data_IF_924840411458
#
_entry.id   IF_924840411458
#
_cell.length_a   1.000
_cell.length_b   1.000
_cell.length_c   1.000
_cell.angle_alpha   90.00
_cell.angle_beta   90.00
_cell.angle_gamma   90.00
#
_symmetry.space_group_name_H-M   'P 1'
#
loop_
_entity.id
_entity.type
_entity.pdbx_description
1 polymer ?
2 non-polymer ?
3 non-polymer ?
4 non-polymer ?
5 non-polymer ?
6 water ?
#
# COMPACT_ATOMS: atom_id res chain seq x y z
N UNK A 1 5.37 17.52 21.56
CA UNK A 1 4.73 16.92 20.39
C UNK A 1 4.71 15.39 20.49
N UNK A 2 3.70 14.78 19.92
CA UNK A 2 3.50 13.32 20.02
C UNK A 2 2.79 12.72 18.82
N UNK A 3 3.06 13.25 17.64
CA UNK A 3 2.41 12.79 16.43
C UNK A 3 3.23 11.72 15.73
N UNK A 4 2.56 10.78 15.08
CA UNK A 4 3.23 9.84 14.19
C UNK A 4 3.00 10.30 12.77
N UNK A 5 4.02 10.18 11.93
CA UNK A 5 3.90 10.56 10.53
C UNK A 5 3.83 9.28 9.69
N UNK A 6 2.77 9.16 8.88
CA UNK A 6 2.64 8.01 7.99
C UNK A 6 2.84 8.50 6.57
N UNK A 7 3.83 7.93 5.87
CA UNK A 7 4.11 8.30 4.49
C UNK A 7 3.41 7.30 3.58
N UNK A 8 2.50 7.78 2.73
CA UNK A 8 1.75 6.90 1.83
C UNK A 8 2.31 7.08 0.42
N UNK A 9 2.67 5.97 -0.23
CA UNK A 9 3.28 6.00 -1.55
C UNK A 9 2.40 5.26 -2.58
N UNK A 10 1.57 6.00 -3.34
CA UNK A 10 0.79 5.34 -4.37
C UNK A 10 1.69 4.95 -5.54
N UNK A 11 1.84 3.65 -5.80
CA UNK A 11 2.83 3.20 -6.76
C UNK A 11 2.59 3.73 -8.16
N UNK A 12 3.69 3.89 -8.89
CA UNK A 12 3.64 4.32 -10.29
C UNK A 12 3.08 5.75 -10.42
N UNK A 13 2.73 6.16 -11.63
CA UNK A 13 2.29 7.53 -11.83
C UNK A 13 2.86 8.13 -13.09
N UNK A 14 2.10 9.02 -13.71
CA UNK A 14 2.53 9.72 -14.91
C UNK A 14 2.82 8.72 -16.02
N UNK A 15 3.99 8.85 -16.62
CA UNK A 15 4.39 7.96 -17.70
C UNK A 15 4.47 6.48 -17.29
N UNK A 16 4.63 6.22 -16.00
CA UNK A 16 4.68 4.85 -15.50
C UNK A 16 3.27 4.39 -15.13
N UNK A 17 2.61 3.67 -16.04
CA UNK A 17 1.24 3.26 -15.80
C UNK A 17 1.11 2.07 -14.85
N UNK A 18 2.20 1.34 -14.63
CA UNK A 18 2.08 0.09 -13.87
C UNK A 18 1.34 -0.92 -14.71
N UNK A 19 0.74 -1.93 -14.08
CA UNK A 19 0.03 -2.94 -14.84
C UNK A 19 -1.20 -2.35 -15.52
N UNK A 20 -1.54 -2.87 -16.69
CA UNK A 20 -2.70 -2.42 -17.46
C UNK A 20 -3.67 -3.57 -17.68
N UNK A 21 -4.92 -3.39 -17.28
CA UNK A 21 -5.91 -4.43 -17.49
C UNK A 21 -6.07 -4.78 -18.96
N UNK A 22 -6.14 -6.08 -19.25
CA UNK A 22 -6.28 -6.59 -20.60
C UNK A 22 -7.73 -6.56 -21.03
N UNK A 23 -8.61 -6.34 -20.07
CA UNK A 23 -10.05 -6.34 -20.29
C UNK A 23 -10.55 -4.95 -20.67
N UNK A 24 -10.03 -3.94 -19.98
CA UNK A 24 -10.69 -2.64 -19.89
C UNK A 24 -9.73 -1.46 -20.03
N UNK A 25 -8.44 -1.75 -20.18
CA UNK A 25 -7.41 -0.72 -20.22
C UNK A 25 -7.56 0.29 -19.09
N UNK A 26 -7.61 -0.24 -17.87
CA UNK A 26 -7.46 0.57 -16.69
C UNK A 26 -6.02 0.40 -16.27
N UNK A 27 -5.46 1.43 -15.63
CA UNK A 27 -4.06 1.41 -15.23
C UNK A 27 -3.91 1.31 -13.74
N UNK A 28 -2.99 0.46 -13.30
CA UNK A 28 -2.63 0.37 -11.89
C UNK A 28 -2.34 1.73 -11.25
N UNK A 29 -1.62 2.60 -11.96
CA UNK A 29 -1.27 3.90 -11.39
C UNK A 29 -2.51 4.65 -10.88
N UNK A 30 -3.62 4.53 -11.59
CA UNK A 30 -4.81 5.31 -11.25
C UNK A 30 -5.54 4.68 -10.07
N UNK A 31 -5.60 3.36 -10.06
CA UNK A 31 -6.26 2.65 -8.99
C UNK A 31 -5.45 2.76 -7.69
N UNK A 32 -4.13 2.72 -7.80
CA UNK A 32 -3.28 2.95 -6.65
C UNK A 32 -3.58 4.31 -5.98
N UNK A 33 -3.72 5.35 -6.81
CA UNK A 33 -3.98 6.69 -6.29
C UNK A 33 -5.34 6.73 -5.61
N UNK A 34 -6.34 6.02 -6.16
CA UNK A 34 -7.68 6.02 -5.57
C UNK A 34 -7.65 5.38 -4.20
N UNK A 35 -7.00 4.22 -4.10
CA UNK A 35 -6.90 3.52 -2.83
C UNK A 35 -6.09 4.35 -1.83
N UNK A 36 -4.98 4.94 -2.27
CA UNK A 36 -4.12 5.72 -1.38
C UNK A 36 -4.84 6.95 -0.85
N UNK A 37 -5.66 7.58 -1.69
CA UNK A 37 -6.40 8.76 -1.27
C UNK A 37 -7.37 8.42 -0.14
N UNK A 38 -8.04 7.28 -0.25
CA UNK A 38 -8.94 6.84 0.80
C UNK A 38 -8.18 6.55 2.07
N UNK A 39 -7.03 5.87 1.94
CA UNK A 39 -6.18 5.57 3.08
C UNK A 39 -5.71 6.87 3.74
N UNK A 40 -5.21 7.81 2.93
CA UNK A 40 -4.73 9.10 3.47
C UNK A 40 -5.83 9.87 4.20
N UNK A 41 -7.01 9.93 3.61
CA UNK A 41 -8.13 10.63 4.23
C UNK A 41 -8.52 10.04 5.57
N UNK A 42 -8.53 8.71 5.65
CA UNK A 42 -8.88 8.02 6.89
C UNK A 42 -7.85 8.23 7.98
N UNK A 43 -6.56 8.12 7.63
CA UNK A 43 -5.50 8.32 8.60
C UNK A 43 -5.48 9.74 9.14
N UNK A 44 -5.73 10.71 8.27
CA UNK A 44 -5.66 12.11 8.67
C UNK A 44 -6.73 12.47 9.71
N UNK A 45 -7.76 11.65 9.83
CA UNK A 45 -8.84 11.87 10.81
C UNK A 45 -8.44 11.41 12.21
N UNK A 46 -7.43 10.55 12.28
CA UNK A 46 -6.94 10.07 13.56
C UNK A 46 -6.18 11.17 14.28
N UNK A 47 -6.29 11.19 15.61
CA UNK A 47 -5.77 12.28 16.42
C UNK A 47 -4.27 12.55 16.28
N UNK A 48 -3.45 11.55 16.62
CA UNK A 48 -2.00 11.72 16.64
C UNK A 48 -1.33 11.37 15.31
N UNK A 49 -2.05 11.53 14.20
CA UNK A 49 -1.51 11.13 12.90
C UNK A 49 -1.36 12.28 11.89
N UNK A 50 -0.18 12.40 11.28
CA UNK A 50 0.03 13.34 10.18
C UNK A 50 0.41 12.55 8.93
N UNK A 51 -0.31 12.80 7.84
CA UNK A 51 -0.09 12.05 6.60
C UNK A 51 0.77 12.82 5.61
N UNK A 52 1.72 12.13 5.00
CA UNK A 52 2.53 12.69 3.93
C UNK A 52 2.37 11.73 2.77
N UNK A 53 2.13 12.24 1.57
CA UNK A 53 1.95 11.32 0.42
C UNK A 53 3.00 11.63 -0.64
N UNK A 54 3.46 10.63 -1.38
CA UNK A 54 4.45 10.93 -2.41
C UNK A 54 3.79 11.67 -3.57
N UNK A 55 2.52 11.39 -3.82
CA UNK A 55 1.80 12.11 -4.86
C UNK A 55 0.32 12.14 -4.57
N UNK A 56 -0.33 13.22 -5.03
CA UNK A 56 -1.77 13.40 -4.92
C UNK A 56 -2.43 13.38 -6.29
N UNK A 57 -1.62 13.34 -7.34
CA UNK A 57 -2.11 13.43 -8.70
C UNK A 57 -1.32 12.50 -9.59
N UNK A 58 -1.58 12.54 -10.89
CA UNK A 58 -0.95 11.59 -11.82
C UNK A 58 0.47 12.03 -12.19
N UNK A 59 1.37 11.96 -11.22
CA UNK A 59 2.73 12.48 -11.39
C UNK A 59 3.74 11.35 -11.42
N UNK A 60 4.71 11.43 -12.33
CA UNK A 60 5.80 10.46 -12.34
C UNK A 60 6.75 10.73 -11.18
N UNK A 61 7.07 9.70 -10.40
CA UNK A 61 8.12 9.80 -9.39
C UNK A 61 9.03 8.57 -9.41
N UNK A 62 10.34 8.79 -9.54
CA UNK A 62 11.29 7.67 -9.57
C UNK A 62 11.33 6.92 -8.23
N UNK A 63 11.81 5.68 -8.22
CA UNK A 63 11.88 4.92 -6.98
C UNK A 63 12.84 5.60 -5.99
N UNK A 64 13.99 6.06 -6.49
CA UNK A 64 14.96 6.76 -5.67
C UNK A 64 14.31 7.96 -5.00
N UNK A 65 13.55 8.73 -5.79
CA UNK A 65 12.90 9.92 -5.26
C UNK A 65 11.87 9.60 -4.17
N UNK A 66 11.12 8.50 -4.31
CA UNK A 66 10.14 8.14 -3.29
C UNK A 66 10.81 7.86 -1.94
N UNK A 67 11.93 7.15 -1.97
CA UNK A 67 12.65 6.86 -0.73
C UNK A 67 13.23 8.15 -0.15
N UNK A 68 13.71 9.04 -1.01
CA UNK A 68 14.21 10.31 -0.54
C UNK A 68 13.11 11.12 0.13
N UNK A 69 11.95 11.22 -0.53
CA UNK A 69 10.82 11.96 0.04
C UNK A 69 10.41 11.36 1.38
N UNK A 70 10.30 10.03 1.46
CA UNK A 70 9.94 9.36 2.70
C UNK A 70 10.95 9.70 3.79
N UNK A 71 12.23 9.56 3.47
CA UNK A 71 13.28 9.81 4.45
C UNK A 71 13.28 11.26 4.93
N UNK A 72 13.17 12.20 3.99
CA UNK A 72 13.14 13.61 4.37
C UNK A 72 11.91 13.98 5.20
N UNK A 73 10.84 13.21 5.08
CA UNK A 73 9.62 13.52 5.82
C UNK A 73 9.72 13.01 7.25
N UNK A 74 10.80 12.28 7.53
CA UNK A 74 11.02 11.64 8.84
C UNK A 74 9.79 10.83 9.28
N UNK A 75 9.19 10.13 8.33
CA UNK A 75 8.01 9.32 8.62
C UNK A 75 8.33 8.25 9.64
N UNK A 76 7.32 7.84 10.41
CA UNK A 76 7.46 6.70 11.32
C UNK A 76 7.19 5.37 10.62
N UNK A 77 6.29 5.41 9.64
CA UNK A 77 5.97 4.24 8.84
C UNK A 77 5.74 4.64 7.40
N UNK A 78 6.13 3.75 6.48
CA UNK A 78 5.89 3.97 5.05
C UNK A 78 4.95 2.87 4.55
N UNK A 79 3.89 3.25 3.85
CA UNK A 79 3.02 2.25 3.22
C UNK A 79 2.93 2.57 1.74
N UNK A 80 3.42 1.65 0.91
CA UNK A 80 3.34 1.79 -0.53
C UNK A 80 2.15 0.98 -1.00
N UNK A 81 1.39 1.53 -1.94
CA UNK A 81 0.16 0.88 -2.42
C UNK A 81 0.34 0.49 -3.88
N UNK A 82 0.27 -0.80 -4.17
CA UNK A 82 0.44 -1.30 -5.54
C UNK A 82 -0.64 -2.34 -5.82
N UNK A 83 -0.75 -2.79 -7.07
CA UNK A 83 -1.60 -3.93 -7.41
C UNK A 83 -0.68 -4.99 -8.01
N UNK A 84 -1.02 -6.24 -7.77
CA UNK A 84 -0.17 -7.31 -8.24
C UNK A 84 -0.46 -7.62 -9.71
N UNK A 85 0.46 -8.36 -10.32
CA UNK A 85 0.28 -8.79 -11.70
C UNK A 85 0.97 -10.13 -11.90
N UNK A 86 0.31 -11.01 -12.65
CA UNK A 86 0.95 -12.22 -13.17
C UNK A 86 1.53 -11.91 -14.54
N UNK A 87 2.80 -12.22 -14.76
CA UNK A 87 3.40 -11.95 -16.08
C UNK A 87 2.80 -12.82 -17.18
N UNK A 88 2.55 -14.09 -16.86
CA UNK A 88 1.90 -15.00 -17.80
C UNK A 88 0.71 -15.73 -17.18
N UNK A 89 -0.34 -14.98 -16.89
CA UNK A 89 -1.52 -15.58 -16.29
C UNK A 89 -2.60 -14.55 -16.02
N UNK A 90 -3.81 -15.02 -15.72
CA UNK A 90 -4.92 -14.13 -15.45
C UNK A 90 -5.86 -14.72 -14.41
N UNK A 91 -5.30 -15.53 -13.52
CA UNK A 91 -6.09 -16.29 -12.55
C UNK A 91 -5.77 -16.03 -11.07
N UNK A 92 -4.57 -15.52 -10.77
CA UNK A 92 -4.16 -15.36 -9.36
C UNK A 92 -5.07 -14.41 -8.58
N UNK A 93 -5.27 -14.67 -7.28
CA UNK A 93 -6.05 -13.76 -6.45
C UNK A 93 -5.44 -13.53 -5.08
N UNK A 94 -5.83 -12.44 -4.44
CA UNK A 94 -5.47 -12.23 -3.06
C UNK A 94 -4.49 -11.09 -2.82
N UNK A 95 -4.25 -10.81 -1.55
CA UNK A 95 -3.40 -9.69 -1.16
C UNK A 95 -2.18 -10.21 -0.42
N UNK A 96 -1.01 -9.62 -0.68
CA UNK A 96 0.20 -9.95 0.09
C UNK A 96 0.88 -8.64 0.44
N UNK A 97 1.69 -8.67 1.49
CA UNK A 97 2.38 -7.44 1.92
C UNK A 97 3.88 -7.69 1.97
N UNK A 98 4.65 -6.81 1.32
CA UNK A 98 6.09 -6.95 1.25
C UNK A 98 6.79 -6.10 2.31
N UNK A 99 7.97 -6.54 2.72
CA UNK A 99 8.88 -5.75 3.55
C UNK A 99 10.31 -6.03 3.09
N UNK A 100 11.25 -5.13 3.42
CA UNK A 100 12.63 -5.25 2.93
C UNK A 100 13.32 -6.51 3.43
N UNK A 101 14.24 -7.04 2.62
CA UNK A 101 15.00 -8.23 2.98
C UNK A 101 15.58 -8.18 4.39
N UNK A 102 15.33 -9.24 5.16
CA UNK A 102 15.92 -9.42 6.50
C UNK A 102 15.67 -8.25 7.45
N UNK A 103 14.50 -7.62 7.33
CA UNK A 103 14.20 -6.45 8.14
C UNK A 103 14.21 -6.75 9.64
N UNK A 104 14.99 -5.98 10.38
CA UNK A 104 15.08 -6.12 11.84
C UNK A 104 14.44 -4.93 12.55
N UNK A 105 13.96 -3.95 11.77
CA UNK A 105 13.51 -2.68 12.32
C UNK A 105 12.03 -2.63 12.69
N UNK A 106 11.32 -3.73 12.48
CA UNK A 106 9.90 -3.77 12.78
C UNK A 106 9.02 -3.78 11.54
N UNK A 107 9.65 -3.67 10.37
CA UNK A 107 8.94 -3.77 9.10
C UNK A 107 8.19 -5.10 8.95
N UNK A 108 8.82 -6.18 9.40
CA UNK A 108 8.20 -7.49 9.29
C UNK A 108 6.96 -7.55 10.17
N UNK A 109 7.06 -6.99 11.37
CA UNK A 109 5.94 -6.93 12.30
C UNK A 109 4.81 -6.04 11.75
N UNK A 110 5.17 -4.90 11.18
CA UNK A 110 4.20 -4.01 10.54
C UNK A 110 3.46 -4.72 9.41
N UNK A 111 4.22 -5.44 8.59
CA UNK A 111 3.68 -6.19 7.47
C UNK A 111 2.65 -7.23 7.92
N UNK A 112 2.99 -8.00 8.96
CA UNK A 112 2.09 -9.04 9.42
C UNK A 112 0.80 -8.45 10.01
N UNK A 113 0.94 -7.39 10.80
CA UNK A 113 -0.20 -6.76 11.45
C UNK A 113 -1.16 -6.18 10.39
N UNK A 114 -0.61 -5.42 9.45
CA UNK A 114 -1.41 -4.86 8.36
C UNK A 114 -2.05 -5.96 7.51
N UNK A 115 -1.25 -6.94 7.08
CA UNK A 115 -1.77 -8.07 6.30
C UNK A 115 -2.93 -8.81 6.98
N UNK A 116 -2.74 -9.17 8.25
CA UNK A 116 -3.79 -9.88 8.98
C UNK A 116 -5.06 -9.05 9.14
N UNK A 117 -4.88 -7.74 9.33
CA UNK A 117 -6.04 -6.86 9.53
C UNK A 117 -6.81 -6.70 8.22
N UNK A 118 -6.08 -6.53 7.12
CA UNK A 118 -6.70 -6.45 5.80
C UNK A 118 -7.57 -7.68 5.58
N UNK A 119 -7.00 -8.86 5.83
CA UNK A 119 -7.73 -10.11 5.64
C UNK A 119 -9.05 -10.17 6.43
N UNK A 120 -9.08 -9.51 7.58
CA UNK A 120 -10.28 -9.47 8.42
C UNK A 120 -11.36 -8.57 7.84
N UNK A 121 -10.93 -7.49 7.20
CA UNK A 121 -11.83 -6.47 6.66
C UNK A 121 -12.40 -6.75 5.26
N UNK A 122 -11.58 -7.25 4.35
CA UNK A 122 -12.06 -7.51 2.98
C UNK A 122 -12.27 -9.01 2.74
N UNK A 123 -11.67 -9.83 3.59
CA UNK A 123 -11.89 -11.29 3.55
C UNK A 123 -11.51 -11.84 2.17
N UNK A 124 -10.30 -11.48 1.78
CA UNK A 124 -9.68 -11.87 0.53
C UNK A 124 -8.73 -13.00 0.87
N UNK A 125 -8.17 -13.61 -0.17
CA UNK A 125 -7.23 -14.70 0.01
C UNK A 125 -5.95 -14.15 0.65
N UNK A 126 -5.50 -14.82 1.71
CA UNK A 126 -4.34 -14.36 2.49
C UNK A 126 -3.04 -14.94 1.90
N UNK A 127 -2.36 -14.15 1.07
CA UNK A 127 -1.11 -14.57 0.45
C UNK A 127 0.09 -14.38 1.38
N UNK A 128 -0.16 -13.84 2.57
CA UNK A 128 0.87 -13.72 3.58
C UNK A 128 1.79 -12.53 3.37
N UNK A 129 2.95 -12.56 4.03
CA UNK A 129 3.94 -11.49 3.90
C UNK A 129 5.18 -12.04 3.20
N UNK A 130 5.90 -11.15 2.52
CA UNK A 130 7.01 -11.55 1.64
C UNK A 130 8.18 -10.58 1.78
N UNK A 131 9.39 -11.11 1.86
CA UNK A 131 10.57 -10.25 1.73
C UNK A 131 10.73 -9.84 0.27
N UNK A 132 11.04 -8.57 0.05
CA UNK A 132 11.28 -8.08 -1.31
C UNK A 132 12.24 -6.91 -1.30
N UNK A 133 13.19 -6.93 -2.23
CA UNK A 133 14.24 -5.91 -2.27
C UNK A 133 13.86 -4.62 -3.02
N UNK A 134 12.56 -4.42 -3.25
CA UNK A 134 12.04 -3.21 -3.92
C UNK A 134 12.70 -1.95 -3.37
N UNK A 135 13.23 -1.11 -4.27
CA UNK A 135 14.08 0.01 -3.86
C UNK A 135 13.44 0.93 -2.81
N UNK A 136 12.14 1.20 -2.96
CA UNK A 136 11.45 2.08 -2.00
C UNK A 136 11.50 1.52 -0.59
N UNK A 137 11.40 0.19 -0.46
CA UNK A 137 11.51 -0.46 0.83
C UNK A 137 12.97 -0.48 1.28
N UNK A 138 13.84 -0.86 0.36
CA UNK A 138 15.25 -1.05 0.66
C UNK A 138 15.94 0.22 1.14
N UNK A 139 15.63 1.35 0.51
CA UNK A 139 16.35 2.60 0.76
C UNK A 139 15.62 3.57 1.70
N UNK A 140 14.43 3.19 2.17
CA UNK A 140 13.76 3.99 3.19
C UNK A 140 14.30 3.67 4.60
N UNK A 141 14.27 4.66 5.48
CA UNK A 141 14.91 4.56 6.79
C UNK A 141 14.01 4.16 7.96
N UNK A 142 12.73 3.94 7.70
CA UNK A 142 11.80 3.62 8.76
C UNK A 142 11.09 2.34 8.39
N UNK A 143 10.34 1.74 9.35
CA UNK A 143 9.52 0.58 8.98
C UNK A 143 8.66 0.86 7.75
N UNK A 144 8.77 -0.03 6.75
CA UNK A 144 8.20 0.21 5.43
C UNK A 144 7.60 -1.07 4.87
N UNK A 145 6.38 -0.97 4.31
CA UNK A 145 5.73 -2.11 3.67
C UNK A 145 5.18 -1.68 2.31
N UNK A 146 4.95 -2.66 1.45
CA UNK A 146 4.30 -2.41 0.17
C UNK A 146 3.17 -3.43 0.10
N UNK A 147 1.95 -2.93 -0.06
CA UNK A 147 0.80 -3.83 -0.12
C UNK A 147 0.40 -4.03 -1.57
N UNK A 148 0.36 -5.30 -2.01
CA UNK A 148 -0.09 -5.66 -3.35
C UNK A 148 -1.57 -5.97 -3.23
N UNK A 149 -2.41 -5.01 -3.62
CA UNK A 149 -3.82 -5.01 -3.24
C UNK A 149 -4.74 -5.83 -4.14
N UNK A 150 -4.24 -6.96 -4.65
CA UNK A 150 -5.05 -7.81 -5.50
C UNK A 150 -4.42 -7.83 -6.88
N UNK A 151 -4.81 -8.79 -7.71
CA UNK A 151 -4.23 -8.95 -9.05
C UNK A 151 -5.03 -8.24 -10.11
N UNK A 152 -4.51 -7.13 -10.63
CA UNK A 152 -5.24 -6.41 -11.66
C UNK A 152 -5.35 -7.23 -12.94
N UNK A 153 -4.45 -8.19 -13.10
CA UNK A 153 -4.46 -9.08 -14.26
C UNK A 153 -5.53 -10.19 -14.23
N UNK A 154 -6.22 -10.32 -13.10
CA UNK A 154 -7.29 -11.32 -12.95
C UNK A 154 -8.63 -10.59 -12.96
N UNK A 155 -9.46 -10.86 -13.97
CA UNK A 155 -10.72 -10.13 -14.15
C UNK A 155 -11.60 -10.06 -12.90
N UNK A 156 -11.79 -11.15 -12.16
CA UNK A 156 -12.53 -11.05 -10.89
C UNK A 156 -11.93 -10.03 -9.91
N UNK A 157 -10.59 -9.98 -9.80
CA UNK A 157 -9.94 -9.10 -8.84
C UNK A 157 -10.13 -7.66 -9.29
N UNK A 158 -10.02 -7.45 -10.59
CA UNK A 158 -10.20 -6.11 -11.14
C UNK A 158 -11.59 -5.56 -10.79
N UNK A 159 -12.62 -6.41 -10.84
CA UNK A 159 -13.98 -5.95 -10.50
C UNK A 159 -14.10 -5.51 -9.05
N UNK A 160 -13.29 -6.10 -8.18
CA UNK A 160 -13.21 -5.64 -6.79
C UNK A 160 -12.39 -4.37 -6.67
N UNK A 161 -11.19 -4.39 -7.24
CA UNK A 161 -10.26 -3.26 -7.13
C UNK A 161 -10.88 -1.94 -7.59
N UNK A 162 -11.72 -1.99 -8.61
CA UNK A 162 -12.35 -0.75 -9.13
C UNK A 162 -13.53 -0.27 -8.30
N UNK A 163 -14.02 -1.12 -7.41
CA UNK A 163 -15.25 -0.85 -6.67
C UNK A 163 -14.97 0.01 -5.45
N UNK A 164 -15.75 1.08 -5.29
CA UNK A 164 -15.48 2.08 -4.26
C UNK A 164 -15.69 1.53 -2.86
N UNK A 165 -16.68 0.67 -2.69
CA UNK A 165 -16.97 0.14 -1.37
C UNK A 165 -15.87 -0.84 -0.97
N UNK A 166 -15.32 -1.54 -1.95
CA UNK A 166 -14.21 -2.43 -1.72
C UNK A 166 -12.95 -1.63 -1.38
N UNK A 167 -12.73 -0.54 -2.12
CA UNK A 167 -11.58 0.30 -1.81
C UNK A 167 -11.70 0.85 -0.39
N UNK A 168 -12.92 1.18 0.02
CA UNK A 168 -13.15 1.73 1.34
C UNK A 168 -12.84 0.73 2.46
N UNK A 169 -13.31 -0.51 2.27
CA UNK A 169 -13.06 -1.59 3.20
C UNK A 169 -11.57 -1.86 3.32
N UNK A 170 -10.91 -1.92 2.17
CA UNK A 170 -9.48 -2.21 2.12
C UNK A 170 -8.72 -1.11 2.85
N UNK A 171 -9.07 0.15 2.56
CA UNK A 171 -8.43 1.28 3.21
C UNK A 171 -8.66 1.24 4.72
N UNK A 172 -9.88 0.88 5.14
CA UNK A 172 -10.18 0.81 6.56
C UNK A 172 -9.33 -0.27 7.23
N UNK A 173 -9.21 -1.41 6.56
CA UNK A 173 -8.38 -2.50 7.05
C UNK A 173 -6.93 -2.08 7.21
N UNK A 174 -6.42 -1.36 6.22
CA UNK A 174 -5.05 -0.86 6.29
C UNK A 174 -4.88 0.13 7.44
N UNK A 175 -5.80 1.07 7.57
CA UNK A 175 -5.77 2.02 8.68
C UNK A 175 -5.66 1.30 10.02
N UNK A 176 -6.53 0.34 10.25
CA UNK A 176 -6.56 -0.34 11.53
C UNK A 176 -5.27 -1.12 11.78
N UNK A 177 -4.68 -1.67 10.73
CA UNK A 177 -3.42 -2.38 10.86
C UNK A 177 -2.29 -1.44 11.24
N UNK A 178 -2.22 -0.31 10.56
CA UNK A 178 -1.22 0.71 10.88
C UNK A 178 -1.39 1.22 12.31
N UNK A 179 -2.62 1.54 12.71
CA UNK A 179 -2.87 2.08 14.04
C UNK A 179 -2.52 1.06 15.12
N UNK A 180 -2.82 -0.20 14.83
CA UNK A 180 -2.50 -1.29 15.74
C UNK A 180 -1.00 -1.47 15.89
N UNK A 181 -0.26 -1.25 14.79
CA UNK A 181 1.20 -1.29 14.85
C UNK A 181 1.72 -0.11 15.69
N UNK A 182 1.29 1.09 15.33
CA UNK A 182 1.72 2.34 15.99
C UNK A 182 1.34 2.40 17.47
N UNK A 183 0.22 1.80 17.83
CA UNK A 183 -0.23 1.78 19.21
C UNK A 183 0.73 0.97 20.07
N UNK A 184 1.43 0.05 19.43
CA UNK A 184 2.25 -0.94 20.14
C UNK A 184 3.74 -0.76 19.91
N UNK A 185 4.11 -0.17 18.77
CA UNK A 185 5.50 -0.09 18.34
C UNK A 185 5.81 1.19 17.57
N UNK A 186 5.51 2.34 18.16
CA UNK A 186 5.82 3.62 17.52
C UNK A 186 7.32 3.91 17.54
X LIG B 1 3.15 -1.85 -9.00
X LIG C 1 -2.41 5.78 17.03
X LIG C 1 -1.28 5.52 17.83
X LIG C 1 -3.35 6.74 17.76
X LIG C 1 -4.20 6.00 18.62
X LIG C 1 -4.21 7.47 16.73
X LIG C 1 -3.90 8.85 16.72
X LIG D 1 17.81 0.02 7.06
X LIG D 1 18.27 -0.24 5.69
X LIG D 1 17.01 1.26 7.07
X LIG D 1 16.94 -1.09 7.50
X LIG D 1 17.79 -2.25 8.00
X LIG D 1 16.80 -3.25 9.11
X LIG D 1 17.30 -4.62 9.15
X LIG D 1 16.86 -2.65 10.43
X LIG D 1 15.41 -3.25 8.67
X LIG E 1 -0.95 -18.44 -6.42
X LIG E 1 0.35 -18.05 -6.98
X LIG E 1 0.15 -16.93 -7.99
X LIG E 1 1.67 -16.51 -8.89
X LIG E 1 1.92 -15.07 -8.79
X LIG E 1 2.79 -17.24 -8.32
X LIG E 1 1.50 -16.87 -10.29
X LIG F 1 4.28 -8.53 -13.51
X LIG F 1 4.14 -7.47 -14.12
X LIG F 1 4.84 -8.64 -12.42
X LIG G 1 6.42 15.98 8.72
X LIG G 1 5.18 15.87 8.80
X LIG G 1 7.09 15.63 7.76
#
# INVERSE_FOLDING_TARGET
>A
SNAYTVFIDPGHGGNDKGTESKTSNRYEKDLNLQIAKKLANKLSKQKDIQVVVSRTDDTYISLKDRAILANNSSADVLVSIHLNAEKNGNTATGIETWYRNKATDGSKELAQTVQSTIVSYVKVRDRGIVENNFEVLRESNMPAILIECGFLTTPSEEQKIINEKYQDQLAEGIVQGVLSYLDSKGNK
>B hetero
1 ZN ZN
>C hetero
1 GOL C1 O1 C2 O2 C3 O3
>D hetero
1 EPE N1 C2 C6 C9 C10 S O1S O2S O3S
>E hetero
1 EPE N1 C9 C10 S O1S O2S O3S
>F hetero
1 FMT C O1 O2
>G hetero
1 FMT C O1 O2
#
